data_IF_061634803458
#
_entry.id   IF_061634803458
#
_cell.length_a   1.000
_cell.length_b   1.000
_cell.length_c   1.000
_cell.angle_alpha   90.00
_cell.angle_beta   90.00
_cell.angle_gamma   90.00
#
_symmetry.space_group_name_H-M   'P 1'
#
loop_
_entity.id
_entity.type
_entity.pdbx_description
1 polymer ?
#
# COMPACT_ATOMS: atom_id res chain seq x y z
N UNK A 1 -1.25 -37.86 39.89
CA UNK A 1 -2.20 -39.14 39.05
C UNK A 1 -3.52 -38.76 39.50
N UNK A 2 -4.13 -38.79 40.49
CA UNK A 2 -5.19 -38.32 41.13
C UNK A 2 -6.55 -37.83 40.85
N UNK A 3 -6.15 -37.05 40.33
CA UNK A 3 -7.04 -35.78 39.99
C UNK A 3 -7.76 -35.94 38.36
N UNK A 4 -7.07 -36.95 37.60
CA UNK A 4 -7.72 -36.65 36.42
C UNK A 4 -8.50 -38.09 36.03
N UNK A 5 -8.60 -38.94 37.09
CA UNK A 5 -8.89 -39.80 37.18
C UNK A 5 -10.63 -39.93 37.61
N UNK A 6 -10.68 -39.05 38.76
CA UNK A 6 -11.49 -38.56 39.55
C UNK A 6 -13.03 -37.90 38.56
N UNK A 7 -11.91 -36.80 38.07
CA UNK A 7 -12.60 -36.06 36.63
C UNK A 7 -13.12 -36.96 35.57
N UNK A 8 -12.14 -37.77 35.22
CA UNK A 8 -13.20 -38.55 33.67
C UNK A 8 -13.76 -39.37 34.60
N UNK A 9 -13.66 -40.02 35.62
CA UNK A 9 -15.03 -40.67 36.25
C UNK A 9 -16.44 -40.31 36.65
N UNK A 10 -16.57 -38.66 37.18
CA UNK A 10 -17.29 -37.79 36.98
C UNK A 10 -17.91 -37.00 35.67
N UNK A 11 -17.45 -36.98 34.80
CA UNK A 11 -17.67 -37.11 33.39
C UNK A 11 -18.35 -38.14 32.19
N UNK A 12 -17.70 -38.79 32.73
CA UNK A 12 -18.83 -40.08 32.31
C UNK A 12 -19.56 -40.49 33.10
N UNK A 13 -20.07 -40.21 34.36
CA UNK A 13 -21.27 -40.64 34.92
C UNK A 13 -22.12 -39.64 34.65
N UNK A 14 -21.93 -38.24 35.02
CA UNK A 14 -22.58 -37.01 33.96
C UNK A 14 -23.00 -37.35 32.88
N UNK A 15 -22.57 -38.15 31.75
CA UNK A 15 -22.81 -38.63 30.33
C UNK A 15 -23.68 -39.61 30.07
N UNK A 16 -23.48 -40.53 31.10
CA UNK A 16 -24.30 -41.61 31.48
C UNK A 16 -25.95 -40.97 31.80
N UNK A 17 -25.69 -40.46 32.74
CA UNK A 17 -27.26 -39.88 33.41
C UNK A 17 -28.01 -38.88 32.15
N UNK A 18 -27.50 -38.19 31.11
CA UNK A 18 -28.06 -37.72 30.28
C UNK A 18 -28.22 -38.06 29.08
N UNK A 19 -27.76 -39.49 28.79
CA UNK A 19 -28.41 -40.13 27.71
C UNK A 19 -29.10 -41.49 28.03
N UNK A 20 -29.14 -41.86 29.15
CA UNK A 20 -30.29 -42.63 29.73
C UNK A 20 -30.02 -44.17 29.56
N UNK A 21 -28.52 -44.29 29.70
CA UNK A 21 -28.36 -46.03 29.83
C UNK A 21 -26.87 -46.26 30.19
N UNK A 22 -26.31 -47.62 30.09
CA UNK A 22 -25.08 -47.79 30.43
C UNK A 22 -23.88 -47.97 29.49
N UNK A 23 -23.52 -46.98 29.34
CA UNK A 23 -22.70 -45.94 28.27
C UNK A 23 -21.41 -46.93 28.51
N UNK A 24 -20.54 -47.62 28.07
CA UNK A 24 -19.59 -48.26 27.74
C UNK A 24 -18.52 -47.27 27.74
N UNK A 25 -17.06 -47.44 28.51
CA UNK A 25 -16.06 -46.91 28.60
C UNK A 25 -15.32 -46.43 27.09
N UNK A 26 -15.72 -47.90 26.15
CA UNK A 26 -15.23 -47.51 24.76
C UNK A 26 -16.18 -46.58 23.82
N UNK A 27 -17.20 -46.25 23.96
CA UNK A 27 -18.11 -45.29 23.30
C UNK A 27 -18.19 -43.92 23.82
N UNK A 28 -17.77 -43.80 24.91
CA UNK A 28 -17.63 -42.34 25.72
C UNK A 28 -16.04 -41.86 25.15
N UNK A 29 -15.42 -42.83 24.99
CA UNK A 29 -13.60 -42.67 24.44
C UNK A 29 -13.89 -42.38 23.01
N UNK A 30 -14.72 -43.05 22.25
CA UNK A 30 -14.74 -42.94 21.03
C UNK A 30 -15.59 -41.59 20.60
N UNK A 31 -17.00 -41.15 21.43
CA UNK A 31 -17.31 -39.70 21.46
C UNK A 31 -16.61 -38.37 21.81
N UNK A 32 -15.17 -38.68 22.57
CA UNK A 32 -14.75 -37.65 23.21
C UNK A 32 -13.62 -37.60 21.92
N UNK A 33 -13.25 -38.60 21.50
CA UNK A 33 -12.43 -38.73 20.03
C UNK A 33 -12.75 -38.20 19.17
N UNK A 34 -14.09 -38.14 18.64
CA UNK A 34 -14.67 -37.36 17.61
C UNK A 34 -14.71 -35.80 17.73
N UNK A 35 -15.35 -35.45 19.10
CA UNK A 35 -15.50 -34.16 19.69
C UNK A 35 -14.32 -33.57 19.31
N UNK A 36 -13.18 -33.90 20.07
CA UNK A 36 -11.84 -33.25 19.95
C UNK A 36 -11.57 -33.36 18.45
N UNK A 37 -11.16 -34.24 17.48
CA UNK A 37 -11.40 -34.46 15.96
C UNK A 37 -12.43 -32.85 15.41
N UNK A 38 -13.52 -32.45 15.68
CA UNK A 38 -14.47 -31.70 15.15
C UNK A 38 -13.36 -30.81 15.48
N UNK A 39 -13.30 -30.06 17.08
CA UNK A 39 -13.20 -28.92 17.58
C UNK A 39 -11.72 -28.55 16.91
N UNK A 40 -10.51 -29.69 16.84
CA UNK A 40 -9.24 -29.54 16.43
C UNK A 40 -9.43 -28.86 14.56
N UNK A 41 -10.13 -29.58 14.44
CA UNK A 41 -10.43 -28.89 12.51
C UNK A 41 -11.29 -27.80 12.04
N UNK A 42 -12.16 -27.66 13.17
CA UNK A 42 -12.79 -26.23 13.06
C UNK A 42 -12.19 -25.12 13.53
N UNK A 43 -10.98 -25.65 14.66
CA UNK A 43 -10.16 -24.30 14.87
C UNK A 43 -8.91 -24.22 13.77
N UNK A 44 -8.44 -25.08 13.21
CA UNK A 44 -8.19 -24.93 11.97
C UNK A 44 -8.05 -24.59 10.49
N UNK A 45 -9.46 -24.60 10.46
CA UNK A 45 -10.71 -23.71 9.57
C UNK A 45 -10.86 -22.58 9.67
N UNK A 46 -10.76 -22.02 10.74
CA UNK A 46 -11.56 -20.75 11.51
C UNK A 46 -9.71 -19.88 11.28
N UNK A 47 -8.61 -20.56 11.80
CA UNK A 47 -7.43 -19.98 12.03
C UNK A 47 -7.15 -19.42 10.53
N UNK A 48 -6.97 -20.55 9.16
CA UNK A 48 -6.91 -20.75 8.25
C UNK A 48 -7.53 -19.45 7.49
N UNK A 49 -9.07 -18.94 7.15
CA UNK A 49 -9.80 -18.69 7.03
C UNK A 49 -9.50 -16.96 7.42
N UNK A 50 -9.30 -16.66 8.67
CA UNK A 50 -8.34 -15.41 9.16
C UNK A 50 -7.60 -14.91 8.43
N UNK A 51 -6.11 -15.92 8.47
CA UNK A 51 -5.07 -16.13 7.41
C UNK A 51 -5.23 -15.78 5.49
N UNK A 52 -6.10 -16.37 5.44
CA UNK A 52 -6.34 -16.11 3.88
C UNK A 52 -6.98 -14.86 3.65
N UNK A 53 -7.82 -14.40 4.32
CA UNK A 53 -8.18 -12.63 4.23
C UNK A 53 -7.30 -12.10 3.88
N UNK A 54 -6.32 -12.11 5.67
CA UNK A 54 -5.37 -10.59 5.24
C UNK A 54 -3.97 -10.99 3.84
N UNK A 55 -3.85 -12.06 3.85
CA UNK A 55 -3.61 -12.65 2.51
C UNK A 55 -4.04 -11.61 1.43
N UNK A 56 -5.04 -11.94 1.14
CA UNK A 56 -6.27 -11.65 -0.02
C UNK A 56 -6.43 -9.91 0.12
N UNK A 57 -6.23 -9.36 0.92
CA UNK A 57 -6.31 -7.88 1.28
C UNK A 57 -4.93 -6.84 0.99
N UNK A 58 -3.70 -8.01 1.64
CA UNK A 58 -2.45 -7.58 1.08
C UNK A 58 -2.42 -7.60 -0.57
N UNK A 59 -2.83 -8.54 -1.15
CA UNK A 59 -2.36 -8.54 -3.00
C UNK A 59 -2.92 -7.49 -3.28
N UNK A 60 -3.96 -7.08 -2.72
CA UNK A 60 -5.18 -6.33 -3.51
C UNK A 60 -4.29 -4.72 -3.50
N UNK A 61 -4.01 -4.43 -2.19
CA UNK A 61 -3.47 -3.47 -1.78
C UNK A 61 -2.18 -3.11 -2.14
N UNK A 62 -1.26 -3.72 -2.56
CA UNK A 62 0.04 -4.30 -2.71
C UNK A 62 -0.44 -4.07 -4.06
N UNK A 63 -1.12 -4.60 -5.15
CA UNK A 63 -1.79 -3.85 -6.36
C UNK A 63 -1.71 -2.68 -7.02
N UNK A 64 -2.47 -1.81 -5.96
CA UNK A 64 -3.06 -0.49 -6.02
C UNK A 64 -2.05 0.68 -5.68
N UNK A 65 -1.37 0.10 -5.13
CA UNK A 65 0.43 0.47 -4.24
C UNK A 65 1.05 0.66 -6.29
N UNK A 66 1.54 -0.33 -6.56
CA UNK A 66 2.02 -0.97 -7.76
C UNK A 66 1.63 -0.15 -8.86
N UNK A 67 0.28 0.28 -8.86
CA UNK A 67 -0.53 1.13 -10.21
C UNK A 67 -0.18 2.82 -9.83
N UNK A 68 0.00 2.88 -8.39
CA UNK A 68 0.28 4.26 -8.13
C UNK A 68 1.87 4.98 -8.35
N UNK A 69 2.67 3.49 -8.21
CA UNK A 69 3.87 3.38 -8.53
C UNK A 69 4.11 3.84 -9.99
N UNK A 70 3.67 3.27 -10.98
CA UNK A 70 3.07 3.16 -12.13
C UNK A 70 3.16 4.57 -12.77
N UNK A 71 2.04 5.12 -12.13
CA UNK A 71 2.18 6.59 -12.24
C UNK A 71 2.87 7.36 -12.20
N UNK A 72 3.44 7.71 -11.15
CA UNK A 72 4.41 8.35 -10.76
C UNK A 72 5.50 8.30 -11.56
N UNK A 73 6.03 6.94 -11.69
CA UNK A 73 6.79 7.02 -13.39
C UNK A 73 6.69 7.09 -14.67
N UNK A 74 5.15 7.34 -14.90
CA UNK A 74 4.38 8.17 -16.17
C UNK A 74 4.53 9.10 -15.97
N UNK A 75 4.42 10.25 -15.04
CA UNK A 75 4.85 11.17 -14.78
C UNK A 75 6.04 11.76 -15.12
N UNK A 76 7.27 11.00 -14.39
CA UNK A 76 8.34 11.65 -14.53
C UNK A 76 8.97 11.04 -16.04
N UNK A 77 7.90 10.14 -16.91
CA UNK A 77 8.48 10.34 -18.11
C UNK A 77 8.30 11.21 -18.91
N UNK A 78 7.26 11.80 -18.71
CA UNK A 78 6.19 12.29 -19.32
C UNK A 78 7.45 14.42 -19.32
N UNK A 79 8.36 14.04 -18.36
CA UNK A 79 9.27 15.16 -17.93
C UNK A 79 10.45 14.88 -19.46
N UNK A 80 10.77 14.05 -19.44
CA UNK A 80 12.39 14.01 -20.56
C UNK A 80 12.68 15.47 -21.22
N UNK A 81 11.74 15.73 -22.05
CA UNK A 81 11.80 16.96 -22.85
C UNK A 81 11.23 18.11 -22.05
N UNK A 82 10.98 17.93 -20.92
CA UNK A 82 10.80 19.36 -20.54
C UNK A 82 12.48 19.79 -19.27
N UNK A 83 12.84 20.19 -20.07
CA UNK A 83 14.00 20.42 -19.60
C UNK A 83 14.38 22.25 -19.15
N UNK A 84 14.40 23.30 -18.54
CA UNK A 84 15.27 24.37 -18.30
C UNK A 84 16.62 25.10 -19.09
N UNK A 85 17.45 23.53 -19.76
CA UNK A 85 18.13 24.44 -20.55
C UNK A 85 18.14 24.42 -22.18
N UNK A 86 16.49 23.30 -22.55
CA UNK A 86 16.05 23.35 -23.30
C UNK A 86 15.74 24.89 -23.65
N UNK A 87 14.94 25.59 -23.00
CA UNK A 87 14.31 27.33 -23.55
C UNK A 87 16.29 28.12 -23.71
N UNK A 88 17.08 27.73 -22.89
CA UNK A 88 18.12 28.92 -22.60
C UNK A 88 18.76 28.59 -23.72
N UNK A 89 19.07 27.12 -24.59
CA UNK A 89 20.51 26.93 -25.33
C UNK A 89 19.57 27.60 -26.99
N UNK A 90 20.17 27.41 -27.90
CA UNK A 90 19.79 27.73 -29.42
C UNK A 90 19.64 25.92 -29.56
N UNK A 91 18.17 26.33 -30.73
CA UNK A 91 17.80 24.57 -30.69
C UNK A 91 18.75 24.26 -32.14
N UNK A 92 19.01 23.10 -32.00
CA UNK A 92 19.79 22.36 -32.79
C UNK A 92 18.89 21.77 -33.89
N UNK A 93 18.87 20.83 -34.64
CA UNK A 93 18.33 19.93 -35.90
C UNK A 93 17.99 19.11 -35.19
N UNK A 94 18.38 18.55 -34.22
CA UNK A 94 18.15 17.24 -33.52
C UNK A 94 17.70 17.74 -32.05
N UNK A 95 17.48 19.20 -31.56
CA UNK A 95 16.99 19.09 -30.43
C UNK A 95 15.00 19.19 -30.39
N UNK A 96 14.59 18.34 -29.19
CA UNK A 96 12.79 17.85 -28.66
C UNK A 96 12.48 18.95 -29.09
N UNK A 97 11.45 19.06 -29.66
CA UNK A 97 10.41 20.37 -30.14
C UNK A 97 9.75 20.69 -28.78
N UNK A 98 9.98 22.36 -28.87
CA UNK A 98 9.51 23.43 -27.94
C UNK A 98 8.30 23.79 -27.75
N UNK A 99 7.13 23.14 -27.58
CA UNK A 99 5.96 23.31 -27.56
C UNK A 99 5.04 24.41 -26.52
N UNK A 100 6.12 24.00 -25.44
CA UNK A 100 5.25 25.10 -24.04
C UNK A 100 6.50 26.62 -24.32
N UNK A 101 5.23 27.35 -23.79
CA UNK A 101 6.33 29.03 -23.22
C UNK A 101 6.62 28.56 -22.05
N UNK A 102 7.51 29.83 -21.56
CA UNK A 102 8.05 29.98 -20.08
C UNK A 102 6.81 29.90 -19.22
N UNK A 103 5.83 30.45 -19.36
CA UNK A 103 4.86 30.20 -18.08
C UNK A 103 3.98 28.93 -18.39
N UNK A 104 3.76 28.30 -19.54
CA UNK A 104 3.42 26.97 -19.49
C UNK A 104 4.01 26.14 -19.12
N UNK A 105 5.19 25.90 -18.98
CA UNK A 105 6.44 25.10 -18.42
C UNK A 105 6.15 24.70 -17.05
N UNK A 106 6.62 26.43 -16.41
CA UNK A 106 5.87 26.56 -15.18
C UNK A 106 4.94 25.70 -14.39
N UNK A 107 3.66 26.23 -15.37
CA UNK A 107 2.48 25.75 -14.47
C UNK A 107 2.46 24.11 -15.05
N UNK A 108 2.98 23.36 -15.88
CA UNK A 108 3.12 22.26 -16.27
C UNK A 108 3.77 21.61 -15.03
N UNK A 109 5.15 21.88 -14.78
CA UNK A 109 5.77 21.59 -14.05
C UNK A 109 5.34 21.26 -12.38
N UNK A 110 4.68 22.77 -12.27
CA UNK A 110 3.75 22.84 -10.77
C UNK A 110 2.81 21.67 -10.69
N UNK A 111 1.83 21.53 -11.87
CA UNK A 111 0.77 20.28 -11.64
C UNK A 111 1.43 18.94 -11.64
N UNK A 112 2.13 18.67 -12.45
CA UNK A 112 3.05 17.82 -12.03
C UNK A 112 3.61 17.13 -10.54
N UNK A 113 4.10 18.11 -9.85
CA UNK A 113 4.22 17.84 -8.50
C UNK A 113 2.84 18.07 -7.48
N UNK A 114 1.74 18.62 -8.04
CA UNK A 114 0.74 18.25 -7.50
C UNK A 114 -0.06 16.72 -8.18
N UNK A 115 0.04 16.57 -8.75
CA UNK A 115 -0.24 14.86 -9.19
C UNK A 115 0.95 14.23 -8.71
N UNK A 116 1.78 14.42 -8.70
CA UNK A 116 3.06 13.61 -7.38
C UNK A 116 2.43 13.24 -5.57
N UNK A 117 1.84 14.65 -5.70
CA UNK A 117 1.29 14.76 -4.59
C UNK A 117 0.41 13.77 -3.93
N UNK A 118 -0.77 14.31 -5.07
CA UNK A 118 -1.71 13.35 -4.89
C UNK A 118 -1.71 11.72 -4.56
N UNK A 119 -0.98 11.89 -5.94
CA UNK A 119 -0.46 10.11 -5.65
C UNK A 119 0.10 9.66 -4.31
N UNK A 120 1.09 10.68 -4.10
CA UNK A 120 1.28 9.87 -2.75
C UNK A 120 0.26 9.88 -1.53
N UNK A 121 -0.81 10.57 -1.25
CA UNK A 121 -1.61 11.09 -0.64
C UNK A 121 -2.97 9.68 -1.20
N UNK A 122 -2.83 9.84 -1.82
CA UNK A 122 -3.72 8.19 -2.53
C UNK A 122 -2.99 6.90 -1.96
N UNK A 123 -2.12 6.93 -2.13
CA UNK A 123 -1.16 5.26 -1.45
C UNK A 123 -1.43 5.75 0.01
N UNK A 124 -1.51 6.75 0.86
CA UNK A 124 -1.42 6.40 2.50
C UNK A 124 -2.64 6.19 2.83
N UNK A 125 -4.27 6.48 2.16
CA UNK A 125 -5.11 6.06 2.31
C UNK A 125 -5.18 4.17 2.17
N UNK A 126 -4.32 3.24 2.15
CA UNK A 126 -4.34 1.93 1.51
C UNK A 126 -3.65 1.45 3.31
N UNK A 127 -2.33 2.59 3.73
CA UNK A 127 -1.87 1.95 5.08
C UNK A 127 -2.92 2.27 6.10
N UNK A 128 -4.25 3.63 5.68
CA UNK A 128 -5.24 3.80 6.91
C UNK A 128 -6.14 2.47 6.66
N UNK A 129 -6.15 2.36 5.94
CA UNK A 129 -7.12 1.35 6.04
C UNK A 129 -6.94 -0.07 5.98
N UNK A 130 -5.61 -0.45 6.04
CA UNK A 130 -4.93 -1.99 5.85
C UNK A 130 -3.86 -2.00 6.47
N UNK A 131 -3.78 -1.45 7.81
CA UNK A 131 -1.98 -1.42 8.50
C UNK A 131 -1.06 -2.05 8.78
N UNK A 132 -1.19 -2.96 7.67
CA UNK A 132 -0.13 -4.24 6.89
C UNK A 132 1.61 -3.74 6.84
N UNK A 133 2.08 -4.34 7.99
CA UNK A 133 3.27 -4.10 7.75
C UNK A 133 4.11 -3.71 6.59
N UNK A 134 3.40 -5.00 5.83
CA UNK A 134 4.17 -4.72 4.16
C UNK A 134 3.54 -3.88 3.58
N UNK A 135 2.10 -3.04 3.52
CA UNK A 135 1.47 -2.49 3.14
C UNK A 135 1.84 -0.96 3.28
N UNK A 136 2.69 -0.65 4.56
CA UNK A 136 3.08 0.60 4.96
C UNK A 136 3.96 0.44 4.59
N UNK A 137 5.29 -0.15 4.15
CA UNK A 137 6.32 -0.64 3.85
C UNK A 137 6.04 0.50 2.09
N UNK A 138 5.44 -0.26 1.34
CA UNK A 138 4.80 0.00 0.23
C UNK A 138 4.52 1.29 -0.09
N UNK A 139 4.00 1.68 0.90
CA UNK A 139 3.18 2.76 0.80
C UNK A 139 4.54 4.25 1.18
N UNK A 140 5.36 4.11 2.50
CA UNK A 140 6.59 4.73 2.73
C UNK A 140 7.93 5.02 1.20
N UNK A 141 7.21 3.51 0.65
CA UNK A 141 8.62 3.84 -0.93
C UNK A 141 8.15 4.57 -1.85
N UNK A 142 6.32 4.47 -2.01
CA UNK A 142 5.85 5.67 -2.43
C UNK A 142 6.21 6.96 -2.23
N UNK A 143 6.10 7.49 -0.94
CA UNK A 143 5.68 8.83 -0.36
C UNK A 143 7.69 8.96 -0.72
N UNK A 144 8.64 8.37 -0.63
CA UNK A 144 10.03 8.63 -0.98
C UNK A 144 10.08 8.73 -2.34
N UNK A 145 9.79 8.20 -3.14
CA UNK A 145 9.62 8.11 -4.46
C UNK A 145 9.39 9.55 -5.28
N UNK A 146 7.78 9.78 -4.62
CA UNK A 146 7.60 10.68 -4.87
C UNK A 146 7.91 12.16 -4.26
N UNK A 147 8.15 12.31 -3.79
CA UNK A 147 9.43 13.37 -2.88
C UNK A 147 10.00 13.15 -3.63
N UNK A 148 11.23 12.90 -3.72
CA UNK A 148 11.93 12.74 -4.50
C UNK A 148 12.33 13.19 -5.94
N UNK A 149 11.06 12.91 -6.44
CA UNK A 149 10.68 13.79 -8.21
C UNK A 149 10.15 14.85 -8.24
N UNK A 150 9.05 14.81 -7.04
CA UNK A 150 8.86 16.73 -6.60
C UNK A 150 10.26 17.73 -6.78
N UNK A 151 11.37 17.24 -5.77
CA UNK A 151 12.35 17.73 -5.58
C UNK A 151 13.12 18.31 -6.58
N UNK A 152 13.34 17.13 -7.83
CA UNK A 152 13.46 16.99 -9.13
C UNK A 152 12.93 18.40 -10.05
N UNK A 153 11.65 17.94 -10.10
CA UNK A 153 10.63 19.05 -10.61
C UNK A 153 11.05 20.52 -9.95
N UNK A 154 11.06 20.71 -9.19
CA UNK A 154 11.75 22.51 -8.04
C UNK A 154 12.77 22.44 -8.40
N UNK A 155 13.32 21.60 -8.52
CA UNK A 155 14.98 22.18 -9.14
C UNK A 155 15.38 23.01 -10.85
N UNK A 156 14.03 22.23 -11.84
CA UNK A 156 13.95 22.91 -12.55
C UNK A 156 13.18 23.94 -12.91
N UNK A 157 12.31 24.17 -11.94
CA UNK A 157 11.64 25.56 -12.19
C UNK A 157 11.91 26.58 -11.27
N UNK A 158 13.38 26.08 -10.49
CA UNK A 158 14.00 27.22 -9.98
C UNK A 158 15.10 27.92 -10.71
N UNK A 159 15.55 26.88 -11.82
CA UNK A 159 16.10 27.15 -12.45
C UNK A 159 15.81 28.04 -13.72
N UNK A 160 14.49 27.70 -13.95
CA UNK A 160 13.34 28.79 -15.20
C UNK A 160 13.69 30.15 -14.70
N UNK A 161 13.12 29.92 -13.21
CA UNK A 161 12.67 31.89 -12.64
C UNK A 161 14.42 32.22 -12.48
N UNK A 162 15.29 31.64 -12.15
CA UNK A 162 16.23 32.59 -12.01
C UNK A 162 16.64 33.05 -12.85
N UNK A 163 15.92 32.59 -14.09
CA UNK A 163 16.66 33.55 -15.52
C UNK A 163 15.57 34.10 -15.82
N UNK A 164 14.82 34.88 -14.75
CA UNK A 164 13.97 36.24 -15.43
C UNK A 164 15.00 37.23 -15.36
N UNK A 165 15.14 37.89 -16.90
CA UNK A 165 15.31 39.36 -17.06
C UNK A 165 14.76 40.09 -16.35
N UNK A 166 15.43 40.78 -14.92
CA UNK A 166 14.78 41.81 -14.59
C UNK A 166 13.96 42.61 -15.49
N UNK A 167 12.55 42.58 -15.14
CA UNK A 167 11.67 43.39 -15.95
C UNK A 167 12.66 44.82 -15.68
N UNK A 168 13.24 45.55 -17.18
CA UNK A 168 13.14 46.30 -17.30
C UNK A 168 12.48 47.35 -16.87
N UNK A 169 12.22 48.39 -15.41
CA UNK A 169 11.42 49.39 -15.01
C UNK A 169 11.96 50.36 -16.30
N UNK A 170 11.24 50.92 -16.63
CA UNK A 170 11.11 52.23 -17.46
C UNK A 170 12.05 53.23 -16.73
N UNK A 171 12.95 53.78 -17.23
CA UNK A 171 13.87 54.40 -16.60
C UNK A 171 12.65 55.45 -16.39
N UNK A 172 13.18 56.22 -14.95
CA UNK A 172 12.41 57.45 -14.48
C UNK A 172 12.22 58.46 -15.06
N UNK A 173 10.84 58.76 -16.13
CA UNK A 173 11.13 60.80 -16.32
C UNK A 173 10.96 61.32 -15.71
#
# INVERSE_FOLDING_TARGET
>A
ITGGGIAFAKLVTLYQVALGGEIRLTEFAQGLEAALNIILICGLIIAFFLRWENRHKRRIALEGLHRLRAISHVIDMHQLTKDPISILGKPTGSSPRRDLSRDQLLRYLDYCTEMLSLTSKLAALYAQSFPDSVVVGGVNDIEELTTNLSRKIWQKIAMIQAERPDAQLPPAA
#
